data_IF_988627626642
#
_entry.id   IF_988627626642
#
_cell.length_a   1.000
_cell.length_b   1.000
_cell.length_c   1.000
_cell.angle_alpha   90.00
_cell.angle_beta   90.00
_cell.angle_gamma   90.00
#
_symmetry.space_group_name_H-M   'P 1'
#
loop_
_entity.id
_entity.type
_entity.pdbx_description
1 polymer ?
2 water ?
#
# COMPACT_ATOMS: atom_id res chain seq x y z
N UNK A 3 -14.71 -0.32 13.78
CA UNK A 3 -14.76 -0.79 12.40
C UNK A 3 -13.40 -0.62 11.70
N UNK A 4 -13.11 -1.55 10.79
CA UNK A 4 -11.79 -1.71 10.18
C UNK A 4 -11.82 -1.44 8.68
N UNK A 5 -10.82 -0.70 8.21
CA UNK A 5 -10.54 -0.48 6.78
C UNK A 5 -10.49 -1.81 6.01
N UNK A 6 -11.28 -1.97 4.94
CA UNK A 6 -11.23 -3.20 4.14
C UNK A 6 -10.33 -3.03 2.94
N UNK A 7 -9.72 -4.13 2.52
CA UNK A 7 -8.77 -4.13 1.42
C UNK A 7 -9.20 -5.12 0.35
N UNK A 8 -8.76 -4.89 -0.88
CA UNK A 8 -9.01 -5.84 -1.94
C UNK A 8 -7.79 -5.94 -2.85
N UNK A 9 -7.59 -7.10 -3.48
CA UNK A 9 -6.53 -7.28 -4.49
C UNK A 9 -6.56 -6.18 -5.55
N UNK A 10 -5.39 -5.60 -5.82
CA UNK A 10 -5.25 -4.53 -6.79
C UNK A 10 -4.45 -5.02 -8.01
N UNK A 11 -5.10 -5.03 -9.18
CA UNK A 11 -4.47 -5.39 -10.46
C UNK A 11 -3.79 -6.77 -10.46
N UNK A 12 -4.53 -7.78 -10.04
CA UNK A 12 -4.03 -9.14 -9.87
C UNK A 12 -3.54 -9.78 -11.17
N UNK A 13 -4.11 -9.35 -12.29
CA UNK A 13 -3.68 -9.83 -13.59
C UNK A 13 -2.38 -9.15 -14.09
N UNK A 14 -1.77 -8.30 -13.27
CA UNK A 14 -0.50 -7.66 -13.63
C UNK A 14 0.68 -8.16 -12.80
N UNK A 15 0.42 -9.04 -11.83
CA UNK A 15 1.44 -9.49 -10.88
C UNK A 15 2.40 -10.51 -11.49
N UNK A 16 3.67 -10.39 -11.15
CA UNK A 16 4.64 -11.40 -11.54
C UNK A 16 4.66 -12.51 -10.52
N UNK A 17 5.20 -13.66 -10.90
CA UNK A 17 5.33 -14.76 -9.96
C UNK A 17 6.81 -15.04 -9.62
N UNK A 18 7.03 -15.92 -8.65
CA UNK A 18 8.36 -16.18 -8.15
C UNK A 18 8.70 -17.64 -8.41
N UNK A 19 9.96 -17.89 -8.77
CA UNK A 19 10.43 -19.25 -8.95
C UNK A 19 11.61 -19.49 -8.03
N UNK A 20 11.78 -20.73 -7.57
CA UNK A 20 12.91 -21.06 -6.71
C UNK A 20 14.13 -21.52 -7.52
N UNK A 21 15.14 -21.99 -6.80
CA UNK A 21 16.41 -22.40 -7.40
C UNK A 21 16.27 -23.65 -8.29
N UNK A 22 15.27 -24.48 -8.02
CA UNK A 22 14.94 -25.64 -8.84
C UNK A 22 14.09 -25.29 -10.07
N UNK A 23 13.88 -24.00 -10.32
CA UNK A 23 13.02 -23.48 -11.40
C UNK A 23 11.54 -23.88 -11.25
N UNK A 24 11.13 -24.25 -10.04
CA UNK A 24 9.71 -24.48 -9.71
C UNK A 24 9.01 -23.19 -9.25
N UNK A 25 7.81 -22.94 -9.75
CA UNK A 25 7.04 -21.79 -9.26
C UNK A 25 6.65 -21.93 -7.79
N UNK A 26 6.84 -20.85 -7.04
CA UNK A 26 6.48 -20.82 -5.62
C UNK A 26 4.96 -20.76 -5.45
N UNK A 27 4.45 -21.43 -4.41
CA UNK A 27 3.04 -21.16 -4.06
C UNK A 27 2.89 -19.66 -3.83
N UNK A 28 1.81 -19.06 -4.32
CA UNK A 28 1.53 -17.64 -4.11
C UNK A 28 1.80 -17.22 -2.66
N UNK A 29 2.43 -16.08 -2.47
CA UNK A 29 2.78 -15.70 -1.12
C UNK A 29 1.54 -15.17 -0.43
N UNK A 30 1.46 -15.37 0.87
CA UNK A 30 0.37 -14.82 1.64
C UNK A 30 0.67 -13.34 1.86
N UNK A 31 -0.37 -12.52 1.81
CA UNK A 31 -0.23 -11.08 1.83
C UNK A 31 -1.41 -10.48 2.59
N UNK A 32 -1.15 -9.77 3.67
CA UNK A 32 -2.25 -9.17 4.40
C UNK A 32 -1.87 -7.74 4.79
N UNK A 33 -2.79 -6.82 4.59
CA UNK A 33 -2.53 -5.43 4.88
C UNK A 33 -3.50 -4.98 5.97
N UNK A 34 -2.95 -4.31 6.97
CA UNK A 34 -3.71 -3.82 8.11
C UNK A 34 -3.35 -2.35 8.39
N UNK A 35 -4.33 -1.46 8.29
CA UNK A 35 -4.09 -0.07 8.64
C UNK A 35 -4.70 0.14 10.01
N UNK A 36 -3.85 0.09 11.04
CA UNK A 36 -4.28 0.01 12.44
C UNK A 36 -4.78 1.33 13.00
N UNK A 37 -3.83 2.20 13.34
CA UNK A 37 -4.14 3.52 13.85
C UNK A 37 -4.29 4.51 12.70
N UNK A 38 -5.20 5.47 12.87
CA UNK A 38 -5.25 6.60 11.97
C UNK A 38 -6.56 6.80 11.24
N UNK A 39 -7.46 5.81 11.30
CA UNK A 39 -8.68 5.87 10.51
C UNK A 39 -9.93 5.62 11.33
N UNK A 40 -10.93 6.47 11.13
CA UNK A 40 -12.18 6.36 11.87
C UNK A 40 -13.38 6.40 10.95
N UNK A 41 -14.34 5.52 11.17
CA UNK A 41 -15.45 5.43 10.25
C UNK A 41 -16.55 6.40 10.62
N UNK A 42 -16.97 7.19 9.64
CA UNK A 42 -18.00 8.21 9.86
C UNK A 42 -19.32 7.72 9.30
N UNK A 43 -20.24 7.39 10.20
CA UNK A 43 -21.55 6.89 9.82
C UNK A 43 -22.29 7.84 8.87
N UNK A 44 -22.23 9.14 9.15
CA UNK A 44 -22.86 10.15 8.30
C UNK A 44 -22.22 10.34 6.94
N UNK A 45 -20.90 10.21 6.85
CA UNK A 45 -20.21 10.32 5.57
C UNK A 45 -20.11 8.99 4.81
N UNK A 46 -20.34 7.88 5.52
CA UNK A 46 -20.30 6.54 4.90
C UNK A 46 -18.92 6.30 4.30
N UNK A 47 -17.89 6.63 5.07
CA UNK A 47 -16.51 6.52 4.61
C UNK A 47 -15.59 6.63 5.80
N UNK A 48 -14.38 6.11 5.66
CA UNK A 48 -13.36 6.32 6.66
C UNK A 48 -12.80 7.71 6.53
N UNK A 49 -12.58 8.33 7.67
CA UNK A 49 -12.01 9.66 7.78
C UNK A 49 -10.70 9.64 8.55
N UNK A 50 -9.75 10.45 8.13
CA UNK A 50 -8.65 10.79 9.02
C UNK A 50 -8.32 12.28 8.98
N UNK A 51 -7.46 12.68 9.91
CA UNK A 51 -7.00 14.05 9.97
C UNK A 51 -5.60 14.10 9.42
N UNK A 52 -5.37 15.01 8.49
CA UNK A 52 -4.07 15.10 7.83
C UNK A 52 -2.95 15.30 8.85
N UNK A 53 -3.29 15.90 9.99
CA UNK A 53 -2.31 16.16 11.04
C UNK A 53 -1.87 14.88 11.75
N UNK A 54 -2.78 13.92 11.92
CA UNK A 54 -2.48 12.69 12.66
C UNK A 54 -1.66 11.63 11.90
N UNK A 55 -0.76 10.97 12.63
CA UNK A 55 -0.06 9.78 12.15
C UNK A 55 -1.07 8.70 11.79
N UNK A 56 -0.85 8.00 10.69
CA UNK A 56 -1.48 6.70 10.54
C UNK A 56 -0.38 5.68 10.32
N UNK A 57 -0.73 4.41 10.47
CA UNK A 57 0.27 3.37 10.46
C UNK A 57 -0.24 2.23 9.60
N UNK A 58 0.66 1.57 8.90
CA UNK A 58 0.28 0.44 8.10
C UNK A 58 1.17 -0.74 8.44
N UNK A 59 0.56 -1.91 8.62
CA UNK A 59 1.28 -3.14 8.86
C UNK A 59 1.03 -4.15 7.73
N UNK A 60 2.09 -4.77 7.24
CA UNK A 60 1.95 -5.75 6.17
C UNK A 60 2.54 -7.08 6.64
N UNK A 61 1.78 -8.16 6.50
CA UNK A 61 2.31 -9.49 6.80
C UNK A 61 2.56 -10.21 5.48
N UNK A 62 3.82 -10.52 5.20
CA UNK A 62 4.18 -11.22 3.96
C UNK A 62 4.70 -12.64 4.24
N UNK A 63 3.93 -13.65 3.84
CA UNK A 63 4.30 -15.03 4.09
C UNK A 63 4.99 -15.65 2.88
N UNK A 64 6.29 -15.88 3.01
CA UNK A 64 7.09 -16.38 1.90
C UNK A 64 7.16 -17.91 1.93
N UNK A 65 6.53 -18.56 0.97
CA UNK A 65 6.34 -20.01 1.05
C UNK A 65 7.35 -20.80 0.22
N UNK A 66 8.62 -20.74 0.59
CA UNK A 66 9.66 -21.38 -0.19
C UNK A 66 10.77 -20.37 -0.31
N UNK A 67 11.83 -20.73 -1.03
CA UNK A 67 12.99 -19.86 -1.16
C UNK A 67 13.04 -19.24 -2.56
N UNK A 68 12.62 -17.97 -2.68
CA UNK A 68 12.52 -17.34 -3.99
C UNK A 68 13.91 -17.00 -4.52
N UNK A 69 14.09 -17.09 -5.84
CA UNK A 69 15.37 -16.78 -6.46
C UNK A 69 15.16 -16.04 -7.77
N UNK A 70 14.04 -16.29 -8.43
CA UNK A 70 13.73 -15.62 -9.70
C UNK A 70 12.33 -15.03 -9.75
N UNK A 71 12.21 -13.95 -10.50
CA UNK A 71 10.92 -13.41 -10.88
C UNK A 71 10.65 -13.91 -12.29
N UNK A 72 9.44 -14.38 -12.58
CA UNK A 72 9.10 -14.68 -13.97
C UNK A 72 8.58 -13.43 -14.65
N UNK A 73 9.23 -13.06 -15.75
CA UNK A 73 8.99 -11.78 -16.43
C UNK A 73 8.61 -12.04 -17.89
N UNK A 74 8.19 -10.99 -18.64
CA UNK A 74 8.02 -11.17 -20.09
C UNK A 74 9.27 -11.77 -20.75
N UNK A 75 10.44 -11.21 -20.46
CA UNK A 75 11.71 -11.77 -20.90
C UNK A 75 11.96 -13.20 -20.36
N UNK A 76 11.22 -13.59 -19.32
CA UNK A 76 11.40 -14.91 -18.73
C UNK A 76 11.93 -14.82 -17.30
N UNK A 77 12.53 -15.90 -16.80
CA UNK A 77 13.09 -15.90 -15.44
C UNK A 77 14.30 -14.98 -15.27
N UNK A 78 14.19 -13.97 -14.41
CA UNK A 78 15.35 -13.14 -14.08
C UNK A 78 15.62 -13.26 -12.59
N UNK A 79 16.90 -13.22 -12.19
CA UNK A 79 17.29 -13.34 -10.78
C UNK A 79 16.81 -12.16 -9.93
N UNK A 80 16.43 -12.44 -8.69
CA UNK A 80 15.92 -11.42 -7.80
C UNK A 80 17.02 -10.53 -7.25
N UNK A 81 16.86 -9.21 -7.33
CA UNK A 81 17.81 -8.29 -6.68
C UNK A 81 17.41 -7.99 -5.23
N UNK A 82 16.18 -7.52 -5.03
CA UNK A 82 15.64 -7.31 -3.69
C UNK A 82 14.13 -7.16 -3.70
N UNK A 83 13.56 -6.88 -2.53
CA UNK A 83 12.14 -6.64 -2.43
C UNK A 83 11.91 -5.24 -1.91
N UNK A 84 10.87 -4.59 -2.42
CA UNK A 84 10.46 -3.25 -1.99
C UNK A 84 9.01 -3.23 -1.58
N UNK A 85 8.74 -2.54 -0.49
CA UNK A 85 7.38 -2.20 -0.16
C UNK A 85 7.13 -0.78 -0.66
N UNK A 86 6.02 -0.56 -1.35
CA UNK A 86 5.68 0.75 -1.89
C UNK A 86 4.28 1.11 -1.46
N UNK A 87 4.10 2.31 -0.93
CA UNK A 87 2.73 2.77 -0.76
C UNK A 87 2.45 4.21 -1.13
N UNK A 88 1.23 4.40 -1.63
CA UNK A 88 0.79 5.67 -2.13
C UNK A 88 -0.73 5.74 -2.19
N UNK A 89 -1.25 6.96 -2.20
CA UNK A 89 -2.67 7.19 -2.35
C UNK A 89 -2.96 7.32 -3.82
N UNK A 90 -4.20 7.09 -4.20
CA UNK A 90 -4.63 7.49 -5.52
C UNK A 90 -5.94 8.24 -5.35
N UNK A 91 -6.29 9.03 -6.34
CA UNK A 91 -7.52 9.79 -6.28
C UNK A 91 -8.64 8.96 -6.84
N UNK A 92 -9.69 8.79 -6.06
CA UNK A 92 -10.82 7.97 -6.48
C UNK A 92 -11.48 8.49 -7.77
N UNK A 93 -11.45 9.80 -8.02
CA UNK A 93 -12.02 10.30 -9.27
C UNK A 93 -10.95 10.49 -10.37
N UNK A 94 -9.71 10.09 -10.07
CA UNK A 94 -8.62 10.15 -11.04
C UNK A 94 -7.59 9.12 -10.65
N UNK A 95 -7.89 7.85 -10.93
CA UNK A 95 -7.10 6.73 -10.43
C UNK A 95 -5.66 6.73 -10.96
N UNK A 96 -5.42 7.46 -12.04
CA UNK A 96 -4.07 7.59 -12.59
C UNK A 96 -3.25 8.70 -11.90
N UNK A 97 -3.78 9.26 -10.82
CA UNK A 97 -3.14 10.35 -10.07
C UNK A 97 -2.81 9.95 -8.64
N UNK A 98 -1.53 9.97 -8.29
CA UNK A 98 -1.08 9.49 -7.00
C UNK A 98 -1.09 10.59 -5.98
N UNK A 99 -1.23 10.21 -4.72
CA UNK A 99 -1.01 11.12 -3.63
C UNK A 99 0.21 10.61 -2.90
N UNK A 100 1.22 11.46 -2.75
CA UNK A 100 2.35 11.08 -1.96
C UNK A 100 1.95 10.82 -0.54
N UNK A 101 2.58 9.83 0.06
CA UNK A 101 2.49 9.66 1.50
C UNK A 101 3.80 10.17 2.07
N UNK A 102 3.73 10.72 3.27
CA UNK A 102 4.92 11.26 3.92
C UNK A 102 5.13 10.62 5.28
N UNK A 103 6.37 10.58 5.72
CA UNK A 103 6.67 10.01 7.01
C UNK A 103 7.34 11.06 7.87
N UNK A 104 6.76 11.37 9.02
CA UNK A 104 7.36 12.39 9.86
C UNK A 104 8.46 11.77 10.70
N UNK A 105 9.62 12.42 10.70
CA UNK A 105 10.78 11.94 11.43
C UNK A 105 10.65 12.27 12.91
N UNK A 106 11.63 11.83 13.69
CA UNK A 106 11.58 11.98 15.14
C UNK A 106 11.70 13.44 15.59
N UNK A 107 12.00 14.33 14.64
CA UNK A 107 12.10 15.78 14.89
C UNK A 107 10.95 16.58 14.28
N UNK A 108 9.88 15.87 13.91
CA UNK A 108 8.68 16.41 13.25
C UNK A 108 8.94 17.10 11.90
N UNK A 109 10.09 16.82 11.29
CA UNK A 109 10.23 17.09 9.87
C UNK A 109 9.40 16.03 9.15
N UNK A 110 9.26 16.15 7.84
CA UNK A 110 8.57 15.13 7.07
C UNK A 110 9.39 14.80 5.84
N UNK A 111 9.45 13.52 5.50
CA UNK A 111 10.10 13.14 4.27
C UNK A 111 9.06 12.46 3.46
N UNK A 112 9.15 12.58 2.13
CA UNK A 112 8.26 11.78 1.30
C UNK A 112 8.63 10.32 1.50
N UNK A 113 7.63 9.45 1.56
CA UNK A 113 7.87 8.05 1.84
C UNK A 113 8.27 7.30 0.57
N UNK A 114 9.55 6.95 0.50
CA UNK A 114 10.11 6.17 -0.60
C UNK A 114 9.95 4.67 -0.39
N UNK A 115 9.88 3.91 -1.50
CA UNK A 115 9.87 2.45 -1.40
C UNK A 115 10.96 1.93 -0.46
N UNK A 116 10.60 1.07 0.49
CA UNK A 116 11.54 0.57 1.47
C UNK A 116 11.94 -0.90 1.22
N UNK A 117 13.23 -1.19 1.38
CA UNK A 117 13.75 -2.52 1.16
C UNK A 117 13.26 -3.43 2.26
N UNK A 118 12.80 -4.62 1.90
CA UNK A 118 12.40 -5.59 2.90
C UNK A 118 13.11 -6.89 2.64
N UNK A 119 13.58 -7.51 3.72
CA UNK A 119 14.14 -8.85 3.63
C UNK A 119 13.04 -9.86 3.97
N UNK A 120 12.84 -10.82 3.08
CA UNK A 120 11.79 -11.82 3.27
C UNK A 120 12.39 -13.19 3.32
N UNK A 121 12.86 -13.61 4.50
CA UNK A 121 13.40 -14.96 4.67
C UNK A 121 12.35 -15.99 4.31
N UNK A 122 12.78 -17.12 3.76
CA UNK A 122 11.88 -18.20 3.32
C UNK A 122 11.19 -18.93 4.48
N UNK A 123 10.03 -19.50 4.17
CA UNK A 123 9.20 -20.21 5.14
C UNK A 123 8.79 -19.38 6.33
N UNK A 124 8.88 -18.06 6.23
CA UNK A 124 8.47 -17.20 7.32
C UNK A 124 7.44 -16.19 6.89
N UNK A 125 6.62 -15.77 7.84
CA UNK A 125 5.86 -14.55 7.67
C UNK A 125 6.73 -13.41 8.18
N UNK A 126 6.93 -12.40 7.34
CA UNK A 126 7.57 -11.18 7.79
C UNK A 126 6.53 -10.06 8.00
N UNK A 127 6.54 -9.48 9.19
CA UNK A 127 5.71 -8.35 9.55
C UNK A 127 6.48 -7.06 9.22
N UNK A 128 5.90 -6.20 8.39
CA UNK A 128 6.52 -4.91 8.11
C UNK A 128 5.57 -3.83 8.60
N UNK A 129 6.02 -3.03 9.56
CA UNK A 129 5.21 -1.94 10.12
C UNK A 129 5.77 -0.61 9.68
N UNK A 130 4.95 0.17 8.99
CA UNK A 130 5.36 1.51 8.60
C UNK A 130 4.48 2.49 9.37
N UNK A 131 5.10 3.27 10.25
CA UNK A 131 4.36 4.22 11.08
C UNK A 131 4.70 5.68 10.79
N UNK A 132 4.07 6.59 11.54
CA UNK A 132 4.28 8.04 11.39
C UNK A 132 4.00 8.53 9.97
N UNK A 133 2.95 7.98 9.35
CA UNK A 133 2.61 8.32 7.97
C UNK A 133 1.55 9.45 7.89
N UNK A 134 1.60 10.22 6.81
CA UNK A 134 0.64 11.29 6.54
C UNK A 134 0.35 11.36 5.08
N UNK A 135 -0.87 11.73 4.75
CA UNK A 135 -1.17 12.16 3.40
C UNK A 135 -0.60 13.55 3.15
N UNK A 136 -0.01 13.73 1.98
CA UNK A 136 0.54 15.02 1.56
C UNK A 136 -0.55 15.99 1.16
N UNK A 137 -1.80 15.53 1.24
CA UNK A 137 -2.95 16.24 0.68
C UNK A 137 -4.24 16.02 1.49
N UNK A 138 -5.17 16.96 1.37
CA UNK A 138 -6.51 16.75 1.85
C UNK A 138 -7.34 16.36 0.65
N UNK A 139 -8.49 15.76 0.92
CA UNK A 139 -9.44 15.54 -0.14
C UNK A 139 -10.20 16.86 -0.39
N UNK A 140 -10.46 17.13 -1.65
CA UNK A 140 -11.29 18.24 -2.07
C UNK A 140 -12.76 18.07 -1.65
N UNK A 141 -13.39 19.20 -1.34
CA UNK A 141 -14.84 19.30 -1.16
C UNK A 141 -15.31 18.61 0.10
N UNK A 142 -14.50 18.69 1.15
CA UNK A 142 -14.89 18.15 2.45
C UNK A 142 -16.05 18.92 3.07
N UNK A 143 -16.16 20.20 2.73
CA UNK A 143 -17.14 21.12 3.30
C UNK A 143 -18.55 20.61 3.06
N UNK A 144 -19.36 20.62 4.11
CA UNK A 144 -20.77 20.24 4.02
C UNK A 144 -21.58 21.27 3.19
N UNK A 145 -22.56 20.80 2.43
CA UNK A 145 -23.44 21.69 1.67
C UNK A 145 -24.90 21.36 1.93
N UNK A 146 -25.65 22.35 2.41
CA UNK A 146 -27.04 22.18 2.83
C UNK A 146 -27.16 21.21 4.00
N UNK A 147 -26.15 21.18 4.87
CA UNK A 147 -26.15 20.29 6.03
C UNK A 147 -25.93 18.83 5.67
N UNK A 148 -25.88 18.54 4.37
CA UNK A 148 -25.64 17.19 3.85
C UNK A 148 -24.22 17.06 3.27
N UNK A 149 -23.73 15.81 3.10
CA UNK A 149 -22.36 15.73 2.59
C UNK A 149 -22.28 16.35 1.20
N UNK A 150 -21.21 17.09 0.97
CA UNK A 150 -20.95 17.67 -0.32
C UNK A 150 -21.11 16.64 -1.43
N UNK A 151 -22.03 16.89 -2.38
CA UNK A 151 -22.23 15.88 -3.43
C UNK A 151 -20.99 15.75 -4.33
N UNK A 152 -20.04 16.66 -4.17
CA UNK A 152 -18.76 16.53 -4.86
C UNK A 152 -17.60 16.11 -3.94
N UNK A 153 -17.93 15.58 -2.77
CA UNK A 153 -16.96 14.97 -1.88
C UNK A 153 -16.00 14.08 -2.66
N UNK A 154 -14.70 14.30 -2.46
CA UNK A 154 -13.65 13.49 -3.06
C UNK A 154 -12.99 12.58 -2.02
N UNK A 155 -12.29 11.55 -2.51
CA UNK A 155 -11.73 10.50 -1.67
C UNK A 155 -10.37 10.05 -2.18
N UNK A 156 -9.53 9.55 -1.27
CA UNK A 156 -8.36 8.78 -1.66
C UNK A 156 -8.59 7.30 -1.37
N UNK A 157 -7.71 6.49 -1.95
CA UNK A 157 -7.55 5.10 -1.58
C UNK A 157 -6.09 4.84 -1.44
N UNK A 158 -5.78 3.94 -0.52
CA UNK A 158 -4.41 3.61 -0.19
C UNK A 158 -3.97 2.40 -1.02
N UNK A 159 -2.78 2.44 -1.58
CA UNK A 159 -2.29 1.28 -2.31
C UNK A 159 -1.03 0.84 -1.63
N UNK A 160 -0.99 -0.42 -1.24
CA UNK A 160 0.17 -1.02 -0.61
C UNK A 160 0.62 -2.20 -1.47
N UNK A 161 1.83 -2.11 -2.01
CA UNK A 161 2.30 -3.10 -2.97
C UNK A 161 3.67 -3.66 -2.63
N UNK A 162 3.81 -4.96 -2.83
CA UNK A 162 5.07 -5.64 -2.69
C UNK A 162 5.71 -5.80 -4.07
N UNK A 163 6.96 -5.35 -4.18
CA UNK A 163 7.62 -5.38 -5.48
C UNK A 163 8.98 -6.06 -5.45
N UNK A 164 9.31 -6.67 -6.58
CA UNK A 164 10.60 -7.29 -6.76
C UNK A 164 11.40 -6.47 -7.77
N UNK A 165 12.62 -6.10 -7.40
CA UNK A 165 13.57 -5.55 -8.35
C UNK A 165 14.36 -6.69 -9.00
N UNK A 166 14.33 -6.75 -10.33
CA UNK A 166 15.16 -7.69 -11.07
C UNK A 166 15.52 -7.07 -12.43
N UNK A 167 16.78 -7.21 -12.85
CA UNK A 167 17.31 -6.68 -14.12
C UNK A 167 16.83 -5.26 -14.46
N UNK A 168 17.02 -4.34 -13.52
CA UNK A 168 16.70 -2.94 -13.74
C UNK A 168 15.27 -2.64 -14.17
N UNK A 169 14.33 -3.47 -13.73
CA UNK A 169 12.93 -3.11 -13.81
C UNK A 169 12.24 -3.58 -12.52
N UNK A 170 11.03 -3.10 -12.28
CA UNK A 170 10.27 -3.56 -11.13
C UNK A 170 9.04 -4.37 -11.52
N UNK A 171 8.70 -5.33 -10.68
CA UNK A 171 7.58 -6.22 -10.92
C UNK A 171 6.78 -6.33 -9.66
N UNK A 172 5.46 -6.22 -9.78
CA UNK A 172 4.59 -6.27 -8.63
C UNK A 172 4.32 -7.73 -8.29
N UNK A 173 4.46 -8.10 -7.02
CA UNK A 173 4.23 -9.49 -6.61
C UNK A 173 2.85 -9.63 -5.97
N UNK A 174 2.43 -8.55 -5.30
CA UNK A 174 1.19 -8.51 -4.57
C UNK A 174 0.87 -7.06 -4.30
N UNK A 175 -0.41 -6.71 -4.36
CA UNK A 175 -0.82 -5.35 -4.05
C UNK A 175 -2.22 -5.38 -3.51
N UNK A 176 -2.54 -4.47 -2.60
CA UNK A 176 -3.92 -4.33 -2.15
C UNK A 176 -4.30 -2.87 -2.14
N UNK A 177 -5.58 -2.60 -2.40
CA UNK A 177 -6.05 -1.23 -2.38
C UNK A 177 -7.21 -1.11 -1.37
N UNK A 178 -7.22 -0.02 -0.61
CA UNK A 178 -8.21 0.16 0.47
C UNK A 178 -9.50 0.66 -0.06
N UNK A 179 -10.49 0.74 0.82
CA UNK A 179 -11.72 1.45 0.49
C UNK A 179 -11.50 2.96 0.63
N UNK A 180 -12.44 3.77 0.16
CA UNK A 180 -12.26 5.21 0.11
C UNK A 180 -12.11 5.89 1.47
N UNK A 181 -11.30 6.95 1.45
CA UNK A 181 -10.94 7.70 2.62
C UNK A 181 -11.13 9.19 2.38
N UNK A 182 -11.71 9.87 3.36
CA UNK A 182 -11.74 11.33 3.40
C UNK A 182 -10.57 11.85 4.25
N UNK A 183 -9.79 12.79 3.73
CA UNK A 183 -8.73 13.38 4.54
C UNK A 183 -8.98 14.86 4.86
N UNK A 184 -9.27 15.13 6.13
CA UNK A 184 -9.62 16.47 6.62
C UNK A 184 -8.51 17.29 7.30
N UNK A 185 -8.61 18.61 7.15
CA UNK A 185 -7.76 19.56 7.87
C UNK A 185 -8.34 19.85 9.26
N UNK A 186 -7.64 20.66 10.04
CA UNK A 186 -8.08 20.95 11.42
C UNK A 186 -8.52 22.39 11.58
#
# INVERSE_FOLDING_TARGET
>A
GPEIIKWQPHQQNKWATLYDANYKELPMLTYRVDADKGFNFSVGDDAFVCQKKNHFQVTVYIGMLGEPKYVKTPEGLKPLDCFYLKLHGVKLEALNQSINIEQSQSDRSKRPFNPVTVNLPPEQVTKVTVGRLHFSETTANNMRKKGKPNPDQRYFMLVVALQAHAQNQNYTLAAQISERIIVRAS
#
